data_IF_745670150521
#
_entry.id   IF_745670150521
#
_cell.length_a   1.000
_cell.length_b   1.000
_cell.length_c   1.000
_cell.angle_alpha   90.00
_cell.angle_beta   90.00
_cell.angle_gamma   90.00
#
_symmetry.space_group_name_H-M   'P 1'
#
loop_
_entity.id
_entity.type
_entity.pdbx_description
1 polymer ?
#
# COMPACT_ATOMS: atom_id res chain seq x y z
N UNK A 1 17.16 7.49 -11.80
CA UNK A 1 16.61 6.11 -11.50
C UNK A 1 16.63 5.09 -12.77
N UNK A 2 15.94 5.03 -14.11
CA UNK A 2 16.78 4.30 -15.22
C UNK A 2 17.89 3.69 -15.53
N UNK A 3 18.76 5.18 -15.57
CA UNK A 3 20.21 4.73 -15.62
C UNK A 3 20.98 4.21 -14.33
N UNK A 4 20.10 4.16 -13.26
CA UNK A 4 20.91 3.45 -12.22
C UNK A 4 20.55 1.55 -11.77
N UNK A 5 19.36 1.80 -12.52
CA UNK A 5 19.30 -0.09 -13.02
C UNK A 5 20.05 -0.18 -14.49
N UNK A 6 19.98 0.09 -15.29
CA UNK A 6 21.15 -0.01 -16.26
C UNK A 6 22.24 -0.35 -15.98
N UNK A 7 22.84 0.31 -15.15
CA UNK A 7 24.13 -0.02 -14.34
C UNK A 7 24.54 -1.29 -13.82
N UNK A 8 22.89 -1.31 -12.85
CA UNK A 8 23.21 -2.46 -11.63
C UNK A 8 22.82 -3.67 -12.64
N UNK A 9 22.21 -3.79 -13.55
CA UNK A 9 21.99 -5.12 -14.66
C UNK A 9 23.46 -5.86 -14.92
N UNK A 10 24.48 -4.82 -15.31
CA UNK A 10 25.47 -5.69 -15.11
C UNK A 10 26.11 -6.38 -14.02
N UNK A 11 25.84 -6.20 -12.96
CA UNK A 11 26.25 -6.70 -11.71
C UNK A 11 25.27 -7.33 -10.30
N UNK A 12 23.97 -7.83 -10.94
CA UNK A 12 23.35 -8.68 -11.13
C UNK A 12 23.17 -10.23 -11.31
N UNK A 13 22.77 -11.10 -10.71
CA UNK A 13 22.91 -12.87 -11.78
C UNK A 13 22.01 -12.38 -12.81
N UNK A 14 22.22 -13.32 -14.11
CA UNK A 14 21.87 -12.79 -15.21
C UNK A 14 20.11 -13.31 -15.40
N UNK A 15 19.60 -14.31 -14.38
CA UNK A 15 18.30 -14.27 -14.18
C UNK A 15 17.63 -13.33 -13.80
N UNK A 16 18.52 -12.14 -13.11
CA UNK A 16 17.43 -11.12 -13.25
C UNK A 16 17.71 -10.03 -14.12
N UNK A 17 18.29 -10.09 -14.85
CA UNK A 17 18.70 -9.17 -16.29
C UNK A 17 17.05 -8.59 -16.81
N UNK A 18 16.12 -9.73 -17.28
CA UNK A 18 14.59 -9.26 -17.19
C UNK A 18 13.73 -8.69 -16.72
N UNK A 19 13.93 -9.05 -14.96
CA UNK A 19 13.20 -8.05 -14.33
C UNK A 19 13.45 -6.54 -14.16
N UNK A 20 15.06 -6.34 -14.49
CA UNK A 20 15.55 -4.89 -14.21
C UNK A 20 15.07 -4.18 -15.88
N UNK A 21 14.86 -5.02 -17.19
CA UNK A 21 14.67 -4.08 -18.29
C UNK A 21 12.87 -4.17 -18.21
N UNK A 22 12.11 -4.93 -17.58
CA UNK A 22 10.75 -4.87 -17.21
C UNK A 22 10.46 -4.02 -16.84
N UNK A 23 11.09 -3.37 -15.32
CA UNK A 23 11.28 -2.59 -14.72
C UNK A 23 11.35 -1.44 -15.06
N UNK A 24 12.78 -1.27 -16.17
CA UNK A 24 13.24 -0.11 -17.09
C UNK A 24 12.02 0.86 -17.79
N UNK A 25 11.43 -0.43 -18.15
CA UNK A 25 10.03 -0.24 -19.31
C UNK A 25 8.95 0.26 -18.91
N UNK A 26 8.73 -0.08 -17.17
CA UNK A 26 7.99 0.43 -16.56
C UNK A 26 7.92 1.66 -15.59
N UNK A 27 9.25 2.00 -15.97
CA UNK A 27 9.31 3.09 -15.59
C UNK A 27 9.14 4.17 -16.45
N UNK A 28 9.44 3.53 -17.94
CA UNK A 28 9.27 4.73 -19.18
C UNK A 28 7.92 4.90 -19.38
N UNK A 29 6.83 3.70 -18.95
CA UNK A 29 5.87 4.05 -19.54
C UNK A 29 4.78 4.19 -18.27
N UNK A 30 5.03 4.87 -16.99
CA UNK A 30 4.55 5.81 -15.94
C UNK A 30 4.74 6.87 -16.05
N UNK A 31 5.92 7.15 -17.19
CA UNK A 31 6.23 8.65 -17.45
C UNK A 31 5.00 9.28 -18.23
N UNK A 32 3.97 8.76 -18.61
CA UNK A 32 3.04 9.43 -19.70
C UNK A 32 2.12 10.24 -18.82
N UNK A 33 2.30 11.29 -18.82
CA UNK A 33 1.29 12.40 -18.38
C UNK A 33 -0.24 11.85 -18.08
N UNK A 34 -0.64 10.87 -18.91
CA UNK A 34 -2.23 10.30 -18.08
C UNK A 34 -1.84 8.93 -17.69
N UNK A 35 -0.72 8.25 -16.67
CA UNK A 35 -1.10 7.78 -15.84
C UNK A 35 -0.89 8.70 -14.61
N UNK A 36 -2.00 7.94 -13.29
CA UNK A 36 -2.00 8.79 -12.43
C UNK A 36 -1.02 8.84 -11.53
N UNK A 37 -0.48 10.19 -11.09
CA UNK A 37 0.37 10.25 -9.87
C UNK A 37 0.76 9.47 -8.95
N UNK A 38 -0.44 8.51 -8.21
CA UNK A 38 -0.08 7.83 -7.01
C UNK A 38 0.56 6.54 -8.29
N UNK A 39 -0.10 5.66 -9.20
CA UNK A 39 0.18 4.87 -9.86
C UNK A 39 2.15 4.79 -10.26
N UNK A 40 2.18 6.16 -10.59
CA UNK A 40 3.59 6.32 -10.70
C UNK A 40 4.54 6.39 -9.81
N UNK A 41 4.02 7.47 -8.55
CA UNK A 41 4.60 7.06 -7.60
C UNK A 41 4.82 6.01 -6.99
N UNK A 42 3.88 5.06 -6.53
CA UNK A 42 3.72 3.85 -6.04
C UNK A 42 4.70 2.76 -7.24
N UNK A 43 4.85 3.08 -8.17
CA UNK A 43 6.18 2.04 -8.75
C UNK A 43 7.16 3.02 -9.15
N UNK A 44 7.47 3.98 -8.67
CA UNK A 44 9.12 4.66 -8.24
C UNK A 44 9.47 4.08 -7.01
N UNK A 45 8.47 4.38 -6.16
CA UNK A 45 8.84 3.51 -4.55
C UNK A 45 9.03 2.18 -4.73
N UNK A 46 8.37 1.48 -5.25
CA UNK A 46 8.83 -0.26 -5.89
C UNK A 46 9.91 -0.22 -6.45
N UNK A 47 10.65 0.28 -7.18
CA UNK A 47 11.48 -0.06 -8.17
C UNK A 47 12.67 1.18 -7.08
N UNK A 48 12.48 1.95 -6.01
CA UNK A 48 13.56 1.86 -5.44
C UNK A 48 13.87 1.13 -4.11
N UNK A 49 12.81 0.56 -3.99
CA UNK A 49 12.96 -1.39 -3.09
C UNK A 49 13.82 -2.14 -3.78
N UNK A 50 13.50 -2.29 -4.29
CA UNK A 50 14.00 -3.31 -6.06
C UNK A 50 15.32 -2.84 -6.31
N UNK A 51 15.44 -1.54 -6.49
CA UNK A 51 17.07 -1.11 -6.74
C UNK A 51 18.30 -1.55 -5.72
N UNK A 52 17.61 -1.33 -4.41
CA UNK A 52 18.02 -1.31 -2.92
C UNK A 52 18.30 -2.85 -2.96
N UNK A 53 17.61 -3.77 -2.85
CA UNK A 53 17.35 -5.12 -3.14
C UNK A 53 18.31 -5.99 -3.94
N UNK A 54 19.00 -5.28 -5.38
CA UNK A 54 19.45 -5.47 -6.32
C UNK A 54 20.82 -5.22 -6.01
N UNK A 55 21.33 -4.59 -5.22
CA UNK A 55 22.38 -4.09 -4.52
C UNK A 55 22.93 -5.64 -3.88
N UNK A 56 21.86 -5.38 -2.67
CA UNK A 56 22.23 -6.73 -1.51
C UNK A 56 22.53 -8.25 -2.25
N UNK A 57 22.31 -8.38 -3.62
CA UNK A 57 22.03 -9.53 -4.36
C UNK A 57 23.39 -9.45 -5.09
N UNK A 58 23.71 -8.48 -5.06
CA UNK A 58 25.21 -8.42 -6.33
C UNK A 58 26.18 -8.36 -5.11
N UNK A 59 26.25 -8.47 -3.64
CA UNK A 59 27.12 -8.47 -2.66
C UNK A 59 27.28 -9.53 -2.83
N UNK A 60 28.59 -9.67 -2.74
CA UNK A 60 29.53 -11.73 -2.50
C UNK A 60 29.35 -11.85 -0.87
N UNK A 61 29.54 -10.99 -0.04
CA UNK A 61 28.85 -11.01 1.30
C UNK A 61 27.67 -11.82 1.75
N UNK A 62 26.63 -11.20 1.06
CA UNK A 62 25.02 -12.29 1.29
C UNK A 62 24.72 -13.11 1.22
N UNK A 63 24.47 -14.14 2.03
CA UNK A 63 24.20 -15.54 2.36
C UNK A 63 23.49 -15.85 0.88
N UNK A 64 23.49 -17.00 0.54
CA UNK A 64 22.78 -17.78 -0.57
C UNK A 64 21.12 -17.79 -0.45
N UNK A 65 21.13 -17.78 0.94
CA UNK A 65 19.56 -18.36 1.28
C UNK A 65 18.47 -16.81 1.13
N UNK A 66 19.28 -15.59 1.26
CA UNK A 66 18.85 -14.35 1.50
C UNK A 66 18.82 -13.88 0.21
N UNK A 67 20.00 -14.29 -0.80
CA UNK A 67 20.23 -13.93 -2.29
C UNK A 67 19.10 -14.54 -3.04
N UNK A 68 18.91 -16.14 -2.21
CA UNK A 68 17.94 -16.82 -3.31
C UNK A 68 16.32 -16.01 -3.27
N UNK A 69 16.00 -15.74 -2.16
CA UNK A 69 14.74 -14.80 -1.47
C UNK A 69 14.66 -13.38 -2.19
N UNK A 70 15.58 -12.87 -1.85
CA UNK A 70 15.26 -11.69 -2.87
C UNK A 70 15.69 -11.73 -4.12
N UNK A 71 15.93 -12.38 -4.88
CA UNK A 71 15.90 -12.92 -6.30
C UNK A 71 14.21 -12.86 -6.95
N UNK A 72 13.73 -14.41 -5.97
CA UNK A 72 12.38 -14.71 -5.91
C UNK A 72 11.65 -13.45 -5.96
N UNK A 73 11.54 -12.77 -4.71
CA UNK A 73 10.72 -12.01 -4.64
C UNK A 73 10.82 -10.46 -6.06
N UNK A 74 12.08 -10.20 -6.12
CA UNK A 74 12.55 -9.52 -7.16
C UNK A 74 11.38 -9.63 -8.46
N UNK A 75 12.26 -11.12 -9.11
CA UNK A 75 10.93 -11.20 -10.47
C UNK A 75 9.48 -11.02 -10.14
N UNK A 76 8.95 -11.38 -8.80
CA UNK A 76 7.62 -11.37 -8.39
C UNK A 76 7.36 -9.75 -8.14
N UNK A 77 7.62 -9.00 -8.31
CA UNK A 77 7.45 -7.64 -7.84
C UNK A 77 7.22 -7.05 -9.17
N UNK A 78 8.41 -6.96 -10.21
CA UNK A 78 8.61 -6.52 -11.32
C UNK A 78 7.52 -7.34 -12.08
N UNK A 79 7.64 -8.52 -12.18
CA UNK A 79 6.30 -9.09 -13.27
C UNK A 79 4.85 -8.53 -12.51
N UNK A 80 4.94 -8.13 -11.25
CA UNK A 80 3.19 -7.38 -10.99
C UNK A 80 3.24 -5.71 -11.70
N UNK A 81 4.78 -5.16 -11.65
CA UNK A 81 4.84 -4.06 -12.15
C UNK A 81 4.26 -3.84 -13.88
N UNK A 82 4.92 -5.18 -14.31
CA UNK A 82 4.72 -5.37 -15.72
C UNK A 82 2.83 -5.69 -16.35
N UNK A 83 2.66 -6.63 -15.58
CA UNK A 83 1.45 -7.09 -15.18
C UNK A 83 0.20 -5.83 -15.71
N UNK A 84 0.52 -4.65 -14.57
CA UNK A 84 -0.10 -3.97 -14.43
C UNK A 84 0.03 -2.81 -15.88
N UNK A 85 0.33 -2.75 -16.53
CA UNK A 85 1.09 -2.36 -17.65
C UNK A 85 0.74 -3.06 -19.13
N UNK A 86 0.25 -4.07 -19.15
CA UNK A 86 -0.41 -5.28 -20.38
C UNK A 86 -1.58 -4.24 -20.74
N UNK A 87 -1.56 -4.00 -22.03
CA UNK A 87 -2.37 -3.60 -22.69
C UNK A 87 -4.10 -4.45 -22.57
N UNK A 88 -5.36 -3.86 -22.16
CA UNK A 88 -6.47 -4.27 -22.11
C UNK A 88 -6.72 -4.59 -21.16
N UNK A 89 -5.94 -4.49 -19.84
CA UNK A 89 -6.41 -4.37 -18.12
C UNK A 89 -7.46 -3.62 -17.92
N UNK A 90 -8.24 -4.03 -17.10
CA UNK A 90 -9.12 -3.18 -16.18
C UNK A 90 -8.96 -2.14 -15.60
N UNK A 91 -8.85 -1.22 -15.47
CA UNK A 91 -7.81 0.14 -14.52
C UNK A 91 -7.56 -0.33 -13.16
N UNK A 92 -8.89 -1.57 -12.43
CA UNK A 92 -8.66 -1.74 -11.39
C UNK A 92 -7.72 -2.84 -11.01
N UNK A 93 -7.67 -3.58 -12.00
CA UNK A 93 -6.94 -5.04 -11.94
C UNK A 93 -5.08 -4.32 -11.79
N UNK A 94 -5.13 -3.11 -12.98
CA UNK A 94 -3.82 -2.54 -12.83
C UNK A 94 -3.79 -1.89 -11.75
N UNK A 95 -4.11 -1.07 -10.65
CA UNK A 95 -4.19 -0.66 -10.00
C UNK A 95 -4.26 -1.65 -8.92
N UNK A 96 -4.60 -2.42 -8.75
CA UNK A 96 -4.67 -3.59 -7.35
C UNK A 96 -2.72 -4.24 -7.84
N UNK A 97 -2.39 -4.24 -8.99
CA UNK A 97 -1.23 -4.94 -9.30
C UNK A 97 -0.44 -4.18 -8.48
N UNK A 98 -0.95 -2.92 -9.11
CA UNK A 98 0.55 -1.81 -8.61
C UNK A 98 0.66 -1.77 -6.94
N UNK A 99 -0.79 -1.20 -6.49
CA UNK A 99 -0.93 -1.48 -4.91
C UNK A 99 0.10 -2.72 -4.23
N UNK A 100 -0.43 -3.90 -4.98
CA UNK A 100 0.12 -5.12 -4.13
C UNK A 100 2.25 -4.93 -4.44
N UNK A 101 1.93 -4.80 -5.50
CA UNK A 101 3.82 -4.70 -5.80
C UNK A 101 3.96 -3.62 -4.37
N UNK A 102 3.74 -2.25 -4.65
CA UNK A 102 3.94 -1.10 -3.72
C UNK A 102 4.25 -1.48 -1.76
N UNK A 103 2.96 -2.09 -1.83
CA UNK A 103 3.07 -2.27 -0.23
C UNK A 103 3.30 -3.52 -0.05
N UNK A 104 4.12 -4.84 -0.77
CA UNK A 104 5.17 -5.78 -0.57
C UNK A 104 6.65 -5.17 -0.97
N UNK A 105 7.26 -4.10 -1.24
CA UNK A 105 8.29 -4.05 -1.95
C UNK A 105 9.02 -3.72 -0.56
N UNK A 106 8.77 -3.08 0.58
CA UNK A 106 8.99 -2.83 1.99
C UNK A 106 10.09 -4.43 2.46
N UNK A 107 9.14 -5.74 2.09
CA UNK A 107 9.83 -6.74 2.38
C UNK A 107 11.06 -6.85 1.84
N UNK A 108 11.68 -6.63 0.76
CA UNK A 108 12.78 -6.59 0.32
C UNK A 108 13.80 -6.02 1.07
N UNK A 109 13.43 -4.71 2.01
CA UNK A 109 14.81 -4.20 2.67
C UNK A 109 14.68 -4.97 3.48
N UNK A 110 13.64 -5.41 4.41
CA UNK A 110 13.80 -6.12 5.59
C UNK A 110 14.35 -7.32 5.54
N UNK A 111 14.14 -8.39 4.56
CA UNK A 111 14.85 -9.57 4.72
C UNK A 111 16.25 -9.49 3.88
N UNK A 112 17.08 -8.01 3.55
CA UNK A 112 18.35 -7.56 3.13
C UNK A 112 19.12 -7.26 4.26
N UNK A 113 17.79 -6.94 5.58
CA UNK A 113 18.64 -6.14 6.55
C UNK A 113 19.19 -7.70 7.56
N UNK A 114 20.29 -7.54 7.60
CA UNK A 114 21.41 -8.60 8.51
C UNK A 114 20.42 -8.51 9.41
N UNK A 115 20.22 -8.02 10.59
CA UNK A 115 19.57 -7.79 11.94
C UNK A 115 18.29 -8.81 11.52
N UNK A 116 17.20 -8.55 10.53
CA UNK A 116 16.42 -9.29 10.45
C UNK A 116 16.64 -11.01 11.06
N UNK A 117 15.67 -10.98 12.11
CA UNK A 117 15.85 -12.86 12.26
C UNK A 117 15.70 -13.64 11.15
N UNK A 118 15.82 -14.93 10.63
CA UNK A 118 15.74 -15.69 9.95
C UNK A 118 14.17 -16.46 9.77
N UNK A 119 13.51 -16.25 10.63
CA UNK A 119 11.75 -17.16 10.78
C UNK A 119 11.11 -15.51 10.23
N UNK A 120 11.04 -14.87 10.78
CA UNK A 120 10.48 -12.94 10.05
C UNK A 120 10.88 -12.96 8.89
N UNK A 121 12.43 -13.25 8.75
CA UNK A 121 12.88 -13.04 6.98
C UNK A 121 11.63 -14.09 5.97
N UNK A 122 11.20 -15.40 6.44
CA UNK A 122 10.84 -16.75 5.76
C UNK A 122 9.56 -15.93 5.65
N UNK A 123 9.24 -15.67 6.62
CA UNK A 123 7.66 -14.92 7.17
C UNK A 123 7.26 -14.13 6.00
N UNK A 124 7.58 -12.93 5.84
CA UNK A 124 7.64 -11.59 4.72
C UNK A 124 8.01 -11.98 3.92
N UNK A 125 8.74 -12.96 3.34
CA UNK A 125 8.74 -13.09 2.15
C UNK A 125 8.10 -14.52 1.54
N UNK A 126 6.94 -15.22 2.43
CA UNK A 126 5.89 -16.29 2.05
C UNK A 126 4.71 -15.39 1.76
N UNK A 127 4.67 -14.08 3.11
CA UNK A 127 3.48 -13.60 2.89
C UNK A 127 3.38 -12.33 1.54
N UNK A 128 4.46 -11.98 1.36
CA UNK A 128 4.62 -10.97 0.09
C UNK A 128 4.26 -11.56 -1.58
N UNK A 129 5.24 -12.97 -1.33
CA UNK A 129 5.14 -13.95 -2.54
C UNK A 129 3.70 -14.45 -2.77
N UNK A 130 2.81 -14.23 -1.53
CA UNK A 130 1.50 -15.08 -1.90
C UNK A 130 0.44 -14.24 -2.50
N UNK A 131 0.69 -12.95 -1.97
CA UNK A 131 -0.05 -11.34 -2.11
C UNK A 131 0.05 -11.25 -3.90
N UNK A 132 1.46 -11.10 -3.72
CA UNK A 132 2.19 -11.05 -5.53
C UNK A 132 1.49 -12.35 -6.44
N UNK A 133 1.86 -13.58 -6.13
CA UNK A 133 1.07 -14.87 -7.06
C UNK A 133 -0.41 -14.33 -7.45
N UNK A 134 -1.08 -13.64 -6.04
CA UNK A 134 -3.02 -13.37 -6.91
C UNK A 134 -2.80 -12.51 -7.86
N UNK A 135 -2.18 -11.61 -8.09
CA UNK A 135 -2.49 -10.39 -9.02
C UNK A 135 -1.31 -11.08 -10.10
N UNK A 136 -0.09 -11.44 -10.12
CA UNK A 136 0.35 -12.14 -11.55
C UNK A 136 -0.47 -13.02 -12.11
N UNK A 137 -1.29 -13.91 -11.55
CA UNK A 137 -2.11 -14.65 -11.73
C UNK A 137 -3.52 -14.29 -12.50
N UNK A 138 -3.56 -13.29 -12.00
CA UNK A 138 -4.95 -12.55 -11.93
C UNK A 138 -5.82 -12.91 -11.80
N UNK A 139 -5.84 -13.48 -10.70
CA UNK A 139 -7.03 -14.49 -9.87
C UNK A 139 -8.28 -13.06 -8.92
N UNK A 140 -8.38 -12.27 -10.24
CA UNK A 140 -9.35 -11.09 -9.92
C UNK A 140 -10.37 -11.31 -8.43
N UNK A 141 -11.25 -12.61 -8.07
CA UNK A 141 -11.26 -13.17 -6.95
C UNK A 141 -10.77 -12.89 -5.67
N UNK A 142 -9.72 -12.95 -5.56
CA UNK A 142 -8.64 -12.90 -4.11
C UNK A 142 -8.02 -11.83 -4.55
N UNK A 143 -8.20 -10.64 -5.28
CA UNK A 143 -7.63 -8.89 -5.09
C UNK A 143 -7.54 -8.40 -3.72
N UNK A 144 -9.33 -8.66 -3.49
CA UNK A 144 -9.38 -7.27 -2.16
C UNK A 144 -8.08 -8.30 -0.95
N UNK A 145 -8.30 -9.66 -1.01
CA UNK A 145 -7.39 -10.46 -0.02
C UNK A 145 -6.26 -10.28 0.32
N UNK A 146 -5.59 -10.32 -1.24
CA UNK A 146 -4.21 -9.54 -1.93
C UNK A 146 -3.96 -8.63 -1.18
N UNK A 147 -4.93 -7.65 -1.01
CA UNK A 147 -4.35 -6.02 -1.43
C UNK A 147 -4.50 -6.29 0.82
N UNK A 148 -4.96 -6.74 1.25
CA UNK A 148 -5.08 -6.92 2.83
C UNK A 148 -3.30 -7.76 3.26
N UNK A 149 -3.05 -8.13 2.51
CA UNK A 149 -2.04 -9.59 2.23
C UNK A 149 -1.01 -8.68 2.93
N UNK A 150 -1.09 -7.91 1.55
CA UNK A 150 0.02 -6.84 1.06
C UNK A 150 0.54 -5.66 2.59
N UNK A 151 -0.94 -4.76 2.73
CA UNK A 151 -0.85 -3.82 3.58
C UNK A 151 -0.44 -4.53 5.35
N UNK A 152 -0.82 -5.16 5.42
CA UNK A 152 -0.05 -6.61 6.74
C UNK A 152 1.52 -6.49 6.79
N UNK A 153 2.27 -7.20 5.44
CA UNK A 153 3.53 -7.40 4.80
C UNK A 153 4.20 -5.89 5.07
N UNK A 154 3.42 -5.03 4.85
CA UNK A 154 4.30 -3.53 4.56
C UNK A 154 4.20 -3.17 5.74
N UNK A 155 3.53 -2.95 7.00
CA UNK A 155 3.09 -2.85 8.52
C UNK A 155 4.37 -3.92 9.15
N UNK A 156 4.13 -5.29 8.73
CA UNK A 156 5.69 -6.34 9.44
C UNK A 156 6.66 -6.07 8.94
N UNK A 157 6.95 -5.40 7.65
CA UNK A 157 7.72 -4.61 7.20
C UNK A 157 8.87 -3.14 7.77
N UNK A 158 7.89 -2.48 8.38
CA UNK A 158 8.19 -1.40 8.81
C UNK A 158 8.99 -1.22 9.95
N UNK A 159 10.29 -0.36 10.07
CA UNK A 159 11.05 -0.37 10.98
C UNK A 159 10.88 0.18 12.30
N UNK A 160 9.57 0.73 12.67
CA UNK A 160 9.22 1.72 13.43
C UNK A 160 7.63 0.73 13.60
N UNK A 161 7.67 -0.52 13.23
CA UNK A 161 6.71 -1.99 14.02
C UNK A 161 7.54 -2.45 15.03
N UNK A 162 7.24 -2.62 16.23
CA UNK A 162 7.86 -3.44 17.79
C UNK A 162 7.92 -4.84 17.28
N UNK A 163 9.06 -5.17 17.35
CA UNK A 163 9.93 -6.98 17.02
C UNK A 163 9.01 -7.74 16.99
N UNK A 164 8.33 -7.87 18.19
CA UNK A 164 6.95 -8.64 18.90
C UNK A 164 6.02 -8.52 17.66
N UNK A 165 5.47 -7.46 17.13
CA UNK A 165 4.40 -6.97 16.40
C UNK A 165 4.85 -7.21 15.15
N UNK A 166 6.12 -7.12 14.52
CA UNK A 166 6.27 -7.74 13.24
C UNK A 166 6.61 -8.86 13.02
N UNK A 167 6.60 -9.75 14.11
CA UNK A 167 6.99 -11.21 14.22
C UNK A 167 5.44 -11.73 13.93
N UNK A 168 4.82 -11.54 14.35
CA UNK A 168 2.97 -11.29 14.14
C UNK A 168 2.65 -10.95 12.80
N UNK A 169 2.86 -9.83 12.94
CA UNK A 169 2.14 -9.83 11.42
C UNK A 169 2.80 -10.59 10.19
N UNK A 170 4.08 -10.55 10.13
CA UNK A 170 4.55 -11.31 8.93
C UNK A 170 4.16 -13.25 9.08
N UNK A 171 4.18 -13.45 10.31
CA UNK A 171 3.48 -14.88 10.41
C UNK A 171 2.29 -15.04 9.83
N UNK A 172 0.91 -13.96 10.51
CA UNK A 172 -0.37 -13.74 9.94
C UNK A 172 -0.30 -13.91 8.52
N UNK A 173 0.16 -13.02 7.68
CA UNK A 173 0.26 -12.86 6.55
C UNK A 173 0.92 -14.07 5.57
N UNK A 174 1.98 -14.26 6.26
CA UNK A 174 2.31 -15.93 5.29
C UNK A 174 1.12 -16.83 5.64
N UNK A 175 0.70 -17.36 6.70
CA UNK A 175 -0.32 -18.16 7.15
C UNK A 175 -1.70 -17.95 6.26
N UNK A 176 -2.04 -16.74 6.14
CA UNK A 176 -3.31 -16.45 5.14
C UNK A 176 -2.99 -16.29 3.68
N UNK A 177 -1.47 -15.90 3.43
CA UNK A 177 -1.35 -16.30 2.03
C UNK A 177 -0.90 -17.30 1.73
N UNK A 178 -1.03 -18.26 2.56
CA UNK A 178 -0.73 -19.90 2.47
C UNK A 178 -2.22 -20.21 1.64
N UNK A 179 -2.53 -19.73 2.48
CA UNK A 179 -4.38 -20.74 2.26
C UNK A 179 -5.00 -19.96 1.52
N UNK A 180 -4.47 -18.36 0.58
CA UNK A 180 -5.18 -18.08 -0.98
C UNK A 180 -4.93 -19.03 -1.51
N UNK A 181 -3.17 -18.99 -1.85
CA UNK A 181 -2.34 -20.02 -2.82
C UNK A 181 -3.50 -21.54 -3.02
N UNK A 182 -3.98 -21.73 -1.58
CA UNK A 182 -4.47 -23.16 -2.25
C UNK A 182 -6.03 -22.67 -2.62
N UNK A 183 -6.71 -21.91 -2.31
CA UNK A 183 -7.94 -21.57 -2.93
C UNK A 183 -8.14 -21.16 -4.08
N UNK A 184 -6.68 -20.58 -4.36
CA UNK A 184 -6.66 -20.44 -6.41
C UNK A 184 -5.82 -21.07 -7.16
N UNK A 185 -5.48 -22.66 -6.57
CA UNK A 185 -4.94 -23.55 -7.26
C UNK A 185 -5.82 -24.47 -8.18
N UNK A 186 -5.08 -24.44 -9.37
CA UNK A 186 -5.97 -24.70 -10.52
C UNK A 186 -5.91 -26.44 -10.35
N UNK A 187 -5.06 -26.81 -10.07
CA UNK A 187 -4.59 -28.39 -9.84
C UNK A 187 -6.13 -28.95 -8.47
N UNK A 188 -6.40 -27.99 -7.84
CA UNK A 188 -6.89 -28.53 -6.49
C UNK A 188 -8.88 -29.20 -7.44
N UNK A 189 -9.58 -29.63 -6.97
CA UNK A 189 -11.01 -29.64 -6.58
C UNK A 189 -11.68 -28.93 -6.33
N UNK A 190 -13.21 -28.43 -6.78
CA UNK A 190 -14.01 -27.52 -6.51
C UNK A 190 -13.84 -27.50 -4.72
N UNK A 191 -14.28 -28.31 -4.22
CA UNK A 191 -14.25 -29.06 -3.09
C UNK A 191 -13.17 -28.36 -1.83
N UNK A 192 -11.90 -28.74 -2.49
CA UNK A 192 -10.48 -28.25 -1.82
C UNK A 192 -10.41 -27.15 -1.80
N UNK A 193 -10.65 -26.12 -3.15
CA UNK A 193 -10.71 -24.99 -3.35
C UNK A 193 -11.73 -24.49 -2.32
N UNK A 194 -12.66 -24.51 -2.27
CA UNK A 194 -13.82 -23.87 -1.24
C UNK A 194 -13.75 -23.79 0.00
N UNK A 195 -13.06 -25.62 0.25
CA UNK A 195 -12.76 -25.05 2.11
C UNK A 195 -11.42 -24.42 2.43
N UNK A 196 -10.34 -23.84 1.78
CA UNK A 196 -9.16 -23.35 1.26
C UNK A 196 -9.62 -21.65 1.13
N UNK A 197 -10.64 -21.00 0.82
CA UNK A 197 -11.83 -20.15 0.67
C UNK A 197 -12.07 -19.36 1.75
N UNK A 198 -12.79 -20.45 2.67
CA UNK A 198 -13.09 -20.70 4.27
C UNK A 198 -12.29 -20.10 5.14
N UNK A 199 -10.82 -21.04 5.12
CA UNK A 199 -9.42 -20.84 5.80
C UNK A 199 -9.01 -19.77 5.19
N UNK A 200 -9.19 -19.34 4.26
CA UNK A 200 -8.16 -18.03 3.70
C UNK A 200 -8.75 -16.76 4.08
N UNK A 201 -10.58 -17.01 4.49
CA UNK A 201 -11.46 -15.64 4.89
C UNK A 201 -11.38 -15.75 6.41
N UNK A 202 -11.08 -16.96 7.11
CA UNK A 202 -10.63 -16.91 8.73
C UNK A 202 -9.31 -16.41 8.69
N UNK A 203 -8.35 -16.40 8.34
CA UNK A 203 -7.32 -16.58 8.24
C UNK A 203 -6.84 -14.88 7.91
N UNK A 204 -7.57 -14.41 7.22
CA UNK A 204 -7.77 -12.39 6.62
C UNK A 204 -8.78 -11.73 7.53
N UNK A 205 -9.61 -12.51 8.59
CA UNK A 205 -10.07 -12.07 9.92
C UNK A 205 -9.10 -11.78 10.94
N UNK A 206 -8.44 -12.93 11.31
CA UNK A 206 -7.62 -13.06 12.62
C UNK A 206 -6.25 -12.13 12.12
N UNK A 207 -5.82 -11.49 10.74
CA UNK A 207 -4.62 -11.13 10.36
C UNK A 207 -5.05 -9.81 10.80
N UNK A 208 -6.62 -9.61 10.29
CA UNK A 208 -6.78 -8.03 9.99
C UNK A 208 -7.01 -7.64 11.34
N UNK A 209 -7.37 -8.37 12.42
CA UNK A 209 -7.71 -8.29 14.07
C UNK A 209 -6.40 -8.06 14.65
N UNK A 210 -5.28 -8.73 14.55
CA UNK A 210 -3.56 -9.16 14.79
C UNK A 210 -2.84 -7.77 14.03
N UNK A 211 -3.43 -7.22 13.15
CA UNK A 211 -3.07 -5.83 12.71
C UNK A 211 -3.73 -4.28 13.27
N UNK A 212 -5.04 -4.73 13.53
CA UNK A 212 -5.58 -3.44 14.89
C UNK A 212 -5.28 -3.25 15.67
N UNK A 213 -4.79 -4.45 16.68
CA UNK A 213 -3.99 -4.43 17.86
C UNK A 213 -2.82 -3.93 18.03
N UNK A 214 -1.86 -4.33 17.07
CA UNK A 214 -0.07 -3.98 17.32
C UNK A 214 -0.43 -2.30 16.50
N UNK A 215 -0.64 -2.06 15.70
CA UNK A 215 -1.16 -0.76 15.34
C UNK A 215 -1.52 0.25 16.46
N UNK A 216 -2.87 -0.33 16.92
CA UNK A 216 -3.75 0.32 18.12
C UNK A 216 -2.64 0.63 19.13
N UNK A 217 -1.83 -0.55 19.50
CA UNK A 217 -1.05 -0.30 21.22
C UNK A 217 -0.02 1.06 21.07
N UNK A 218 0.24 2.02 19.49
CA UNK A 218 0.98 3.13 19.49
C UNK A 218 0.09 3.96 19.79
N UNK A 219 -1.49 4.18 19.76
CA UNK A 219 -1.72 5.10 20.30
C UNK A 219 -2.41 5.70 19.42
N UNK A 220 -2.74 7.29 19.37
CA UNK A 220 -3.07 8.11 18.49
C UNK A 220 -1.99 9.27 18.24
N UNK A 221 -1.72 9.56 17.25
CA UNK A 221 -0.58 10.68 16.61
C UNK A 221 -0.75 11.58 17.18
N UNK A 222 0.14 12.41 18.08
CA UNK A 222 0.06 14.12 18.91
C UNK A 222 0.41 14.79 17.54
N UNK A 223 -0.16 15.18 16.74
CA UNK A 223 0.08 15.84 15.71
C UNK A 223 -1.28 16.67 15.33
N UNK A 224 -1.16 18.34 14.43
CA UNK A 224 -2.03 18.84 14.52
C UNK A 224 -3.33 18.19 13.29
N UNK A 225 -4.56 19.14 13.36
CA UNK A 225 -5.56 18.13 12.37
C UNK A 225 -5.26 18.43 10.87
N UNK A 226 -4.32 19.53 10.90
CA UNK A 226 -4.12 19.32 9.35
C UNK A 226 -3.16 18.07 8.86
N UNK A 227 -2.29 18.06 9.96
CA UNK A 227 -1.11 17.07 9.44
C UNK A 227 -1.67 15.76 9.63
N UNK A 228 -2.66 15.23 10.69
CA UNK A 228 -3.77 14.36 10.31
C UNK A 228 -4.19 13.49 9.49
N UNK A 229 -5.11 15.12 8.84
CA UNK A 229 -5.65 14.90 7.86
C UNK A 229 -5.34 14.87 6.65
N UNK A 230 -3.71 15.21 6.02
CA UNK A 230 -3.01 15.13 5.24
C UNK A 230 -2.44 13.93 5.02
N UNK A 231 -2.16 12.99 5.73
CA UNK A 231 -1.83 11.72 5.83
C UNK A 231 -2.92 10.39 5.30
N UNK A 232 -3.72 11.31 6.37
CA UNK A 232 -5.19 9.89 6.23
C UNK A 232 -5.54 10.27 4.62
N UNK A 233 -5.46 11.18 3.85
CA UNK A 233 -6.34 11.67 2.78
C UNK A 233 -5.65 11.29 1.91
N UNK A 234 -4.11 11.40 1.83
CA UNK A 234 -3.05 10.37 1.29
C UNK A 234 -3.20 9.14 0.72
N UNK A 235 -3.24 8.27 2.31
CA UNK A 235 -3.88 6.89 2.18
C UNK A 235 -4.88 6.42 1.88
N UNK A 236 -5.80 7.25 1.94
CA UNK A 236 -7.21 6.64 1.69
C UNK A 236 -7.22 7.02 -0.01
N UNK A 237 -6.45 7.89 -0.52
CA UNK A 237 -6.42 8.23 -2.25
C UNK A 237 -6.07 7.11 -2.85
N UNK A 238 -4.70 6.57 -1.96
CA UNK A 238 -3.48 5.41 -2.32
C UNK A 238 -4.34 3.95 -2.72
N UNK A 239 -5.08 4.01 -1.69
CA UNK A 239 -6.04 2.45 -1.22
C UNK A 239 -7.37 2.18 -1.13
N UNK A 240 -8.15 3.17 -2.27
CA UNK A 240 -9.42 2.93 -2.25
C UNK A 240 -9.92 3.36 -3.48
N UNK A 241 -11.22 2.03 -4.16
CA UNK A 241 -11.13 2.36 -5.40
C UNK A 241 -11.98 3.58 -6.13
N UNK A 242 -11.79 4.23 -7.16
CA UNK A 242 -11.61 5.12 -7.53
C UNK A 242 -13.18 5.77 -7.96
N UNK A 243 -13.74 4.79 -8.25
CA UNK A 243 -15.32 5.02 -8.50
C UNK A 243 -16.19 5.10 -6.72
N UNK A 244 -15.58 4.38 -5.84
CA UNK A 244 -16.31 5.01 -3.98
C UNK A 244 -15.88 6.29 -4.20
N UNK A 245 -13.95 7.00 -4.32
CA UNK A 245 -14.05 8.10 -4.15
C UNK A 245 -14.86 9.06 -5.03
N UNK A 246 -14.95 8.95 -6.30
CA UNK A 246 -15.42 9.61 -6.96
C UNK A 246 -17.19 9.82 -6.61
N UNK A 247 -17.82 8.87 -6.03
CA UNK A 247 -18.91 8.88 -5.25
C UNK A 247 -19.46 9.70 -4.06
N UNK A 248 -18.39 9.07 -3.27
CA UNK A 248 -18.52 9.74 -1.77
C UNK A 248 -17.46 10.89 -1.92
N UNK A 249 -16.65 11.54 -2.45
CA UNK A 249 -16.05 12.60 -2.46
C UNK A 249 -17.44 13.91 -3.42
N UNK A 250 -17.99 12.78 -4.57
CA UNK A 250 -19.29 14.34 -5.22
C UNK A 250 -19.31 15.18 -4.87
N UNK A 251 -18.91 16.60 -5.58
CA UNK A 251 -19.18 18.14 -5.02
C UNK A 251 -18.31 18.52 -4.05
N UNK A 252 -17.97 17.81 -3.12
CA UNK A 252 -16.18 18.34 -2.61
C UNK A 252 -15.07 18.15 -3.26
N UNK A 253 -14.87 17.71 -4.46
CA UNK A 253 -14.16 17.76 -5.75
C UNK A 253 -13.93 18.92 -6.40
N UNK A 254 -13.52 19.89 -7.25
CA UNK A 254 -13.44 21.00 -7.75
C UNK A 254 -14.24 20.46 -8.80
N UNK A 255 -15.09 20.97 -10.30
CA UNK A 255 -15.60 20.93 -11.23
C UNK A 255 -14.23 19.94 -12.42
N UNK A 256 -13.28 20.90 -12.52
CA UNK A 256 -12.21 20.62 -13.04
C UNK A 256 -11.51 19.16 -13.07
N UNK A 257 -11.65 18.58 -12.04
CA UNK A 257 -11.32 17.68 -11.32
C UNK A 257 -11.93 16.35 -11.86
N UNK A 258 -13.37 16.51 -12.36
CA UNK A 258 -14.02 14.87 -13.11
C UNK A 258 -13.08 14.99 -14.48
N UNK A 259 -12.96 15.66 -14.84
CA UNK A 259 -11.74 15.57 -16.81
C UNK A 259 -10.77 15.15 -16.13
N UNK A 260 -10.20 15.72 -15.13
CA UNK A 260 -7.97 15.42 -14.85
C UNK A 260 -8.44 13.85 -13.83
N UNK A 261 -9.15 14.00 -13.10
CA UNK A 261 -9.33 13.41 -11.80
C UNK A 261 -8.19 13.51 -10.84
N UNK A 262 -9.48 13.04 -9.79
CA UNK A 262 -9.00 13.65 -7.93
C UNK A 262 -7.65 13.96 -7.74
N UNK A 263 -6.13 12.65 -8.82
CA UNK A 263 -5.05 12.78 -8.78
C UNK A 263 -4.27 13.64 -8.94
N UNK A 264 -4.14 14.42 -9.74
CA UNK A 264 -3.60 16.04 -10.19
C UNK A 264 -3.13 16.98 -8.85
N UNK A 265 -3.61 16.60 -7.69
CA UNK A 265 -3.97 17.72 -7.11
C UNK A 265 -2.30 17.81 -5.99
N UNK A 266 -2.12 16.49 -5.89
CA UNK A 266 -1.10 16.16 -4.60
C UNK A 266 0.39 16.54 -4.90
N UNK A 267 1.08 16.92 -5.91
CA UNK A 267 2.44 17.37 -6.06
C UNK A 267 2.75 18.68 -7.00
N UNK A 268 2.39 20.17 -6.34
CA UNK A 268 2.64 21.22 -7.35
C UNK A 268 3.59 22.24 -6.51
N UNK A 269 4.92 21.22 -6.20
CA UNK A 269 5.96 22.28 -5.87
C UNK A 269 6.73 22.78 -6.95
N UNK A 270 6.23 22.23 -8.37
CA UNK A 270 7.62 22.16 -9.76
C UNK A 270 6.93 22.96 -10.50
N UNK A 271 5.60 23.22 -10.54
CA UNK A 271 4.94 24.28 -11.82
C UNK A 271 4.16 26.03 -11.33
N UNK A 272 4.49 26.03 -10.28
CA UNK A 272 4.37 27.61 -9.93
C UNK A 272 2.82 27.98 -10.86
N UNK A 273 1.97 27.22 -10.16
CA UNK A 273 0.63 27.38 -10.47
C UNK A 273 -0.76 27.70 -9.16
N UNK A 274 -1.08 29.23 -9.00
CA UNK A 274 -1.73 29.60 -7.50
C UNK A 274 -2.81 28.84 -7.61
N UNK A 275 -3.84 27.84 -7.99
CA UNK A 275 -4.42 27.28 -8.00
C UNK A 275 -4.84 26.14 -7.12
N UNK A 276 -3.69 25.88 -6.62
CA UNK A 276 -3.44 23.96 -6.12
C UNK A 276 -3.01 24.30 -4.46
N UNK A 277 -3.79 25.01 -3.75
CA UNK A 277 -3.22 25.56 -2.93
C UNK A 277 -3.56 24.26 -0.77
N UNK A 278 -4.00 23.62 -1.05
CA UNK A 278 -4.88 22.91 -0.01
C UNK A 278 -3.48 22.26 0.79
N UNK A 279 -2.66 21.93 0.08
CA UNK A 279 -1.27 21.14 0.80
C UNK A 279 -0.53 21.82 1.51
N UNK A 280 -0.61 23.31 1.11
CA UNK A 280 -0.01 24.53 1.51
C UNK A 280 -1.18 25.06 3.08
N UNK A 281 -2.20 25.17 2.58
CA UNK A 281 -3.71 25.33 3.58
C UNK A 281 -3.70 24.21 4.73
N UNK A 282 -3.45 23.04 4.37
CA UNK A 282 -3.12 21.78 5.46
C UNK A 282 -2.02 22.14 6.38
N UNK A 283 -1.28 22.95 6.03
CA UNK A 283 0.15 22.94 6.59
C UNK A 283 0.53 24.14 7.49
N UNK A 284 -0.02 25.26 7.01
CA UNK A 284 0.06 26.85 7.82
C UNK A 284 -0.61 27.01 8.58
N UNK A 285 -2.03 26.80 9.02
CA UNK A 285 -2.90 27.51 9.57
C UNK A 285 -3.14 29.29 9.11
N UNK A 286 -2.69 29.53 8.03
CA UNK A 286 -2.29 31.12 8.00
C UNK A 286 -3.58 31.77 6.78
N UNK A 287 -4.20 30.86 6.26
CA UNK A 287 -5.59 31.19 5.26
C UNK A 287 -6.90 30.69 6.18
N UNK A 288 -7.71 31.71 6.31
CA UNK A 288 -8.71 31.51 6.46
C UNK A 288 -9.87 30.57 6.51
N UNK A 289 -9.78 29.81 4.79
CA UNK A 289 -10.91 29.14 4.93
C UNK A 289 -10.40 27.27 4.66
N UNK A 290 -9.20 27.55 4.62
CA UNK A 290 -8.57 25.68 4.83
C UNK A 290 -9.35 25.03 5.75
N UNK A 291 -9.49 25.37 6.89
CA UNK A 291 -10.36 24.62 7.98
C UNK A 291 -11.63 24.16 7.20
N UNK A 292 -12.62 24.91 6.39
CA UNK A 292 -13.75 24.71 5.69
C UNK A 292 -13.65 23.55 5.24
N UNK A 293 -12.28 23.34 3.94
CA UNK A 293 -12.15 22.11 3.06
C UNK A 293 -11.33 20.91 3.45
N UNK A 294 -11.38 20.73 4.70
CA UNK A 294 -10.51 19.51 5.58
C UNK A 294 -11.99 19.24 6.13
N UNK A 295 -12.84 20.02 6.86
CA UNK A 295 -14.13 19.92 7.56
C UNK A 295 -15.41 18.72 6.57
N UNK A 296 -15.11 18.96 5.75
CA UNK A 296 -15.78 18.58 4.94
C UNK A 296 -15.23 17.13 4.16
N UNK A 297 -14.31 17.05 3.82
CA UNK A 297 -13.38 16.10 3.83
C UNK A 297 -13.45 15.02 4.40
N UNK A 298 -12.79 14.69 5.70
CA UNK A 298 -12.50 13.76 6.53
C UNK A 298 -14.28 13.15 6.74
N UNK A 299 -15.40 13.22 6.89
CA UNK A 299 -16.69 12.82 6.79
C UNK A 299 -16.62 12.15 5.60
N UNK A 300 -16.09 12.87 4.37
CA UNK A 300 -16.67 11.98 3.35
C UNK A 300 -15.55 10.53 2.87
N UNK A 301 -13.95 10.88 3.53
CA UNK A 301 -13.45 9.51 3.26
C UNK A 301 -13.32 8.65 4.43
N UNK A 302 -14.50 8.75 5.48
CA UNK A 302 -14.92 8.50 6.66
C UNK A 302 -16.23 7.21 5.77
N UNK A 303 -16.79 7.74 5.44
CA UNK A 303 -17.23 7.17 4.03
C UNK A 303 -17.17 6.22 3.49
N UNK A 304 -15.91 6.38 2.47
CA UNK A 304 -15.50 5.73 1.73
C UNK A 304 -14.58 4.40 2.40
N UNK A 305 -14.36 4.74 3.51
CA UNK A 305 -13.57 3.72 4.81
C UNK A 305 -14.15 3.25 5.87
N UNK A 306 -15.14 2.88 5.39
CA UNK A 306 -15.43 2.45 7.05
C UNK A 306 -14.73 1.95 8.35
N UNK A 307 -14.51 2.22 9.75
CA UNK A 307 -13.96 2.38 10.94
C UNK A 307 -13.64 0.85 10.67
N UNK A 308 -14.69 -0.34 10.68
CA UNK A 308 -14.40 -1.82 10.37
C UNK A 308 -13.41 -2.35 9.30
N UNK A 309 -12.99 -1.52 8.59
CA UNK A 309 -12.21 -1.69 7.17
C UNK A 309 -10.78 -0.84 7.56
N UNK A 310 -10.91 0.07 8.58
CA UNK A 310 -9.71 1.18 8.48
C UNK A 310 -8.53 0.74 8.42
N UNK A 311 -7.90 -0.58 9.53
CA UNK A 311 -6.97 -0.67 9.47
C UNK A 311 -6.74 -2.01 8.57
N UNK A 312 -7.15 -2.64 8.04
CA UNK A 312 -6.59 -3.59 6.95
C UNK A 312 -6.49 -2.93 5.59
N UNK A 313 -7.30 -1.54 5.17
CA UNK A 313 -7.05 -0.70 4.17
C UNK A 313 -5.64 -0.02 4.30
N UNK A 314 -5.24 0.55 5.91
CA UNK A 314 -4.44 1.47 5.65
C UNK A 314 -3.56 1.97 5.89
N UNK A 315 -3.50 0.30 6.95
CA UNK A 315 -1.92 0.27 8.08
C UNK A 315 -1.99 1.29 8.96
N UNK A 316 -1.11 1.44 9.42
CA UNK A 316 -0.30 2.43 10.47
C UNK A 316 -1.39 3.78 10.40
N UNK A 317 -1.68 4.29 8.94
CA UNK A 317 -2.16 5.53 8.42
C UNK A 317 -4.02 5.37 9.02
N UNK A 318 -4.19 4.86 9.90
CA UNK A 318 -5.46 4.77 9.97
C UNK A 318 -5.68 5.65 11.17
N UNK A 319 -4.32 5.61 11.91
CA UNK A 319 -4.20 6.55 13.18
C UNK A 319 -4.74 7.64 12.79
N UNK A 320 -4.04 8.14 12.13
CA UNK A 320 -4.01 9.64 11.46
C UNK A 320 -5.27 9.97 11.20
N UNK A 321 -6.37 8.93 10.52
CA UNK A 321 -7.58 9.74 10.13
C UNK A 321 -8.67 9.57 11.22
N UNK A 322 -8.70 8.77 12.69
CA UNK A 322 -8.91 8.76 13.96
C UNK A 322 -8.51 9.84 14.30
N UNK A 323 -7.07 10.41 14.38
CA UNK A 323 -6.88 11.73 15.23
C UNK A 323 -7.03 13.06 14.29
N UNK A 324 -7.64 12.95 13.22
CA UNK A 324 -8.04 13.75 12.29
C UNK A 324 -9.84 14.01 12.64
N UNK A 325 -10.61 13.04 12.65
CA UNK A 325 -12.13 12.84 13.16
C UNK A 325 -12.12 13.40 14.76
N UNK A 326 -11.76 12.44 15.68
CA UNK A 326 -11.21 12.76 16.74
C UNK A 326 -11.22 15.03 17.02
N UNK A 327 -10.27 15.22 16.25
CA UNK A 327 -10.39 16.94 16.58
C UNK A 327 -11.47 17.66 15.57
N UNK A 328 -11.58 17.26 14.46
CA UNK A 328 -12.97 17.69 13.92
C UNK A 328 -14.02 17.96 14.96
N UNK A 329 -14.09 16.70 15.55
CA UNK A 329 -15.42 16.46 16.52
C UNK A 329 -15.19 17.42 17.78
N UNK A 330 -13.69 17.26 18.14
CA UNK A 330 -13.99 17.87 19.68
C UNK A 330 -13.89 19.78 19.08
N UNK A 331 -13.25 20.23 18.27
CA UNK A 331 -12.53 21.18 18.14
C UNK A 331 -13.87 22.36 17.07
N UNK A 332 -14.68 21.50 16.62
CA UNK A 332 -15.63 21.57 15.52
C UNK A 332 -17.08 21.29 15.54
N UNK A 333 -17.34 20.25 16.47
CA UNK A 333 -18.41 19.49 16.14
C UNK A 333 -18.90 18.88 14.97
N UNK A 334 -17.75 18.28 14.54
CA UNK A 334 -18.37 17.70 12.93
C UNK A 334 -18.01 16.55 13.12
N UNK A 335 -18.85 15.98 12.95
CA UNK A 335 -19.14 14.14 13.03
C UNK A 335 -18.22 13.37 11.81
N UNK A 336 -17.34 12.56 11.87
CA UNK A 336 -16.78 11.96 10.88
C UNK A 336 -17.29 10.23 11.17
N UNK A 337 -18.43 10.84 11.15
CA UNK A 337 -18.89 8.91 11.25
C UNK A 337 -18.38 8.20 12.14
N UNK A 338 -18.59 6.85 11.52
CA UNK A 338 -17.66 5.71 12.80
C UNK A 338 -16.42 5.77 13.29
N UNK A 339 -15.68 6.70 12.48
CA UNK A 339 -14.02 6.74 12.85
C UNK A 339 -14.44 7.77 13.68
N UNK A 340 -15.11 8.61 14.56
CA UNK A 340 -15.39 9.25 15.93
C UNK A 340 -15.37 8.13 17.33
N UNK A 341 -16.26 7.38 16.59
CA UNK A 341 -16.63 6.36 17.95
C UNK A 341 -15.60 5.44 18.04
N UNK A 342 -14.54 5.00 16.82
CA UNK A 342 -13.87 4.28 17.12
C UNK A 342 -12.03 4.93 17.37
N UNK A 343 -11.97 6.15 17.52
CA UNK A 343 -11.01 7.32 17.52
C UNK A 343 -11.30 7.58 19.44
N UNK A 344 -12.40 7.63 20.03
CA UNK A 344 -12.72 7.53 21.44
C UNK A 344 -12.65 5.94 22.23
N UNK A 345 -12.70 5.00 21.43
CA UNK A 345 -12.46 3.75 22.15
C UNK A 345 -10.57 3.55 21.87
N UNK A 346 -10.21 4.25 21.59
CA UNK A 346 -8.76 4.69 21.80
C UNK A 346 -7.54 5.98 22.10
N UNK A 347 -8.52 6.30 23.42
CA UNK A 347 -8.46 7.35 24.46
C UNK A 347 -8.17 6.46 25.72
#
# INVERSE_FOLDING_TARGET
>A
MTADLDRQKEQVPQELVPSVDQLTATLRAVQDPKTPPQERDAVIRSARAVSSALKVIADPGTSRAVRGRLTGLVKQVTSALDAANRPGLPPEHRRTAVFVADRTAPALRAIGDSRTPHGLRNDLAGGASGALNVVNRHAGQSFAAARKVAVVVAEGSDPGTPDDGKKELAQSAHEASASLDKADDPGASDEERDKARQEADRRIADMERKLEEVISAQGLPDVPLGKAAEVCTNAVFDSAPQDTLGRNLKGLLPKKWSTEGVKDFWKSKEKGNDVLDVLTQLRNDAFADAPMEVKRLVPGLAETVPANELFGTLGTPALHCLRAALQLDKDSGIQSGTWVKKAEEKE
#
